data_IF_497775725363
#
_entry.id   IF_497775725363
#
_cell.length_a   1.000
_cell.length_b   1.000
_cell.length_c   1.000
_cell.angle_alpha   90.00
_cell.angle_beta   90.00
_cell.angle_gamma   90.00
#
_symmetry.space_group_name_H-M   'P 1'
#
loop_
_entity.id
_entity.type
_entity.pdbx_description
1 polymer ?
#
# COMPACT_ATOMS: atom_id res chain seq x y z
N UNK A 1 47.32 -21.61 18.34
CA UNK A 1 46.18 -21.29 18.39
C UNK A 1 46.02 -19.95 19.37
N UNK A 2 46.18 -18.71 18.77
CA UNK A 2 46.02 -17.15 19.55
C UNK A 2 46.65 -16.00 18.33
N UNK A 3 46.21 -16.16 17.37
CA UNK A 3 46.21 -15.05 16.50
C UNK A 3 45.32 -14.42 15.72
N UNK A 4 44.29 -14.89 16.29
CA UNK A 4 42.89 -14.63 15.28
C UNK A 4 41.96 -14.45 15.72
N UNK A 5 41.78 -13.51 16.82
CA UNK A 5 40.51 -13.05 17.48
C UNK A 5 41.08 -11.43 17.62
N UNK A 6 41.68 -11.11 17.45
CA UNK A 6 41.75 -9.45 17.76
C UNK A 6 42.34 -8.41 16.58
N UNK A 7 40.96 -8.77 15.40
CA UNK A 7 41.30 -7.57 14.10
C UNK A 7 40.09 -7.39 13.75
N UNK A 8 38.78 -7.91 14.69
CA UNK A 8 37.56 -7.66 14.02
C UNK A 8 36.63 -6.88 15.64
N UNK A 9 37.17 -6.09 16.22
CA UNK A 9 36.73 -5.48 17.31
C UNK A 9 37.09 -4.29 17.07
N UNK A 10 37.96 -3.49 15.75
CA UNK A 10 39.03 -2.08 15.98
C UNK A 10 37.54 -1.57 14.35
N UNK A 11 36.82 -2.19 13.95
CA UNK A 11 35.94 -1.35 12.88
C UNK A 11 34.60 -0.85 13.03
N UNK A 12 34.00 -1.58 14.41
CA UNK A 12 32.95 -1.06 15.12
C UNK A 12 32.66 0.37 16.03
N UNK A 13 34.37 0.72 16.03
CA UNK A 13 34.13 2.61 17.00
C UNK A 13 34.91 3.28 15.87
N UNK A 14 34.39 3.36 14.80
CA UNK A 14 34.92 4.95 13.74
C UNK A 14 33.24 4.61 13.30
N UNK A 15 32.19 4.76 13.63
CA UNK A 15 31.27 5.27 12.93
C UNK A 15 30.16 5.90 14.07
N UNK A 16 30.72 6.22 15.34
CA UNK A 16 30.39 6.49 16.58
C UNK A 16 30.92 7.85 17.52
N UNK A 17 31.76 8.47 16.31
CA UNK A 17 32.60 9.79 16.71
C UNK A 17 32.28 10.41 15.21
N UNK A 18 30.86 10.67 14.97
CA UNK A 18 30.54 11.64 13.97
C UNK A 18 29.30 12.52 14.31
N UNK A 19 28.17 11.87 15.25
CA UNK A 19 27.18 12.35 15.98
C UNK A 19 27.27 13.26 17.07
N UNK A 20 28.07 14.31 16.90
CA UNK A 20 28.20 15.57 17.85
C UNK A 20 28.80 16.98 17.49
N UNK A 21 28.54 17.25 16.16
CA UNK A 21 28.71 18.72 15.76
C UNK A 21 27.54 19.07 15.01
N UNK A 22 26.88 19.72 15.20
CA UNK A 22 26.33 21.09 14.38
C UNK A 22 24.74 21.13 14.70
N UNK A 23 24.82 21.44 15.95
CA UNK A 23 23.20 22.95 16.70
C UNK A 23 24.21 23.93 16.38
N UNK A 24 24.27 25.03 15.15
CA UNK A 24 23.45 26.35 15.84
C UNK A 24 23.76 26.90 14.96
N UNK A 25 22.52 27.46 14.28
CA UNK A 25 22.33 29.07 14.05
C UNK A 25 22.50 29.82 12.55
N UNK A 26 21.11 29.82 11.98
CA UNK A 26 20.69 31.41 10.85
C UNK A 26 21.02 31.48 9.89
N UNK A 27 19.65 31.62 8.85
CA UNK A 27 20.05 32.63 7.97
C UNK A 27 19.04 31.93 7.03
N UNK A 28 18.38 33.26 6.29
CA UNK A 28 17.37 32.91 5.21
C UNK A 28 18.03 33.27 3.74
N UNK A 29 17.49 32.89 2.53
CA UNK A 29 17.54 33.25 1.35
C UNK A 29 17.97 32.96 0.39
N UNK A 30 17.51 32.20 -0.26
CA UNK A 30 16.96 32.39 -2.48
C UNK A 30 18.28 31.93 -3.09
N UNK A 31 17.18 31.23 -4.34
CA UNK A 31 17.33 30.93 -5.66
C UNK A 31 18.51 29.84 -5.62
N UNK A 32 17.12 29.13 -6.92
CA UNK A 32 17.64 28.50 -8.00
C UNK A 32 19.05 26.91 -8.02
N UNK A 33 18.00 25.50 -8.13
CA UNK A 33 19.12 24.85 -8.77
C UNK A 33 17.93 24.28 -9.06
N UNK A 34 17.44 23.87 -10.46
CA UNK A 34 16.89 22.56 -11.54
C UNK A 34 17.63 21.52 -10.93
N UNK A 35 16.72 20.48 -10.10
CA UNK A 35 17.08 19.17 -10.27
C UNK A 35 16.37 18.45 -11.94
N UNK A 36 16.88 18.09 -12.38
CA UNK A 36 16.76 17.13 -13.97
C UNK A 36 16.53 15.90 -13.44
N UNK A 37 14.87 15.23 -13.09
CA UNK A 37 14.86 14.18 -13.65
C UNK A 37 14.02 13.28 -14.92
N UNK A 38 15.15 13.01 -15.68
CA UNK A 38 14.71 12.20 -16.56
C UNK A 38 15.29 11.03 -15.69
N UNK A 39 14.36 9.63 -16.18
CA UNK A 39 14.27 8.12 -16.11
C UNK A 39 13.51 7.27 -15.44
N UNK A 40 12.64 7.07 -16.64
CA UNK A 40 11.63 6.80 -16.00
C UNK A 40 11.28 5.28 -14.77
N UNK A 41 10.40 5.01 -14.30
CA UNK A 41 10.04 3.80 -13.61
C UNK A 41 10.80 2.39 -13.91
N UNK A 42 11.78 2.38 -13.49
CA UNK A 42 12.49 1.26 -13.45
C UNK A 42 12.93 0.94 -11.83
N UNK A 43 12.00 -0.29 -11.32
CA UNK A 43 12.03 -0.84 -10.30
C UNK A 43 13.98 -0.49 -9.76
N UNK A 44 14.43 -0.61 -9.04
CA UNK A 44 16.03 -0.55 -8.55
C UNK A 44 16.36 -1.78 -7.75
N UNK A 45 16.92 -2.87 -8.31
CA UNK A 45 17.77 -4.10 -7.95
C UNK A 45 17.21 -5.53 -7.92
N UNK A 46 17.07 -5.66 -9.30
CA UNK A 46 16.75 -7.37 -9.66
C UNK A 46 17.67 -7.52 -11.03
N UNK A 47 18.85 -7.26 -10.63
CA UNK A 47 20.28 -7.71 -10.81
C UNK A 47 21.54 -7.99 -9.88
N UNK A 48 21.67 -9.51 -9.95
CA UNK A 48 23.56 -9.60 -8.93
C UNK A 48 23.11 -9.69 -7.27
N UNK A 49 22.65 -10.66 -6.88
CA UNK A 49 23.28 -11.17 -5.90
C UNK A 49 23.30 -12.80 -6.07
N UNK A 50 24.64 -13.21 -6.65
CA UNK A 50 24.91 -14.80 -6.32
C UNK A 50 24.45 -15.33 -5.19
N UNK A 51 23.73 -16.03 -4.82
CA UNK A 51 23.88 -17.09 -3.75
C UNK A 51 23.13 -16.77 -2.64
N UNK A 52 21.56 -17.10 -2.90
CA UNK A 52 20.82 -17.64 -1.33
C UNK A 52 18.97 -17.54 -1.92
N UNK A 53 18.44 -18.20 -1.12
CA UNK A 53 17.18 -18.30 -2.38
C UNK A 53 16.39 -17.60 -3.32
N UNK A 54 15.73 -18.29 -3.97
CA UNK A 54 14.71 -18.15 -4.71
C UNK A 54 13.02 -18.08 -5.00
N UNK A 55 13.08 -18.87 -3.49
CA UNK A 55 11.46 -18.99 -3.10
C UNK A 55 10.90 -18.03 -2.73
N UNK A 56 11.44 -17.12 -2.05
CA UNK A 56 10.64 -15.85 -0.74
C UNK A 56 9.36 -15.33 -1.62
N UNK A 57 10.12 -14.33 -2.60
CA UNK A 57 9.06 -14.09 -3.49
C UNK A 57 8.15 -14.93 -4.21
N UNK A 58 8.26 -16.31 -4.11
CA UNK A 58 7.59 -17.15 -5.13
C UNK A 58 6.39 -17.28 -3.82
N UNK A 59 6.72 -17.70 -2.65
CA UNK A 59 5.62 -18.06 -1.65
C UNK A 59 4.48 -16.97 -1.02
N UNK A 60 5.05 -15.40 -1.68
CA UNK A 60 4.21 -14.26 -0.84
C UNK A 60 3.26 -13.93 -2.32
N UNK A 61 3.24 -14.77 -3.68
CA UNK A 61 2.12 -14.97 -4.32
C UNK A 61 1.40 -16.13 -4.70
N UNK A 62 1.71 -17.37 -4.12
CA UNK A 62 0.89 -18.22 -4.15
C UNK A 62 -0.32 -18.23 -3.48
N UNK A 63 -1.92 -18.96 -4.45
CA UNK A 63 -2.97 -18.40 -3.62
C UNK A 63 -3.74 -16.94 -2.93
N UNK A 64 -2.83 -16.35 -3.62
CA UNK A 64 -3.26 -14.36 -3.09
C UNK A 64 -5.11 -14.75 -3.20
N UNK A 65 -5.25 -15.28 -4.59
CA UNK A 65 -6.50 -15.35 -4.81
C UNK A 65 -7.57 -15.92 -3.76
N UNK A 66 -7.04 -16.32 -3.06
CA UNK A 66 -8.00 -17.03 -1.86
C UNK A 66 -8.06 -15.99 -0.84
N UNK A 67 -7.09 -15.05 -0.95
CA UNK A 67 -7.78 -14.01 1.07
C UNK A 67 -7.69 -12.90 0.03
N UNK A 68 -7.78 -12.31 -1.50
CA UNK A 68 -8.07 -11.30 -1.73
C UNK A 68 -8.82 -11.25 -3.34
N UNK A 69 -10.16 -10.97 -3.17
CA UNK A 69 -10.81 -10.66 -4.63
C UNK A 69 -11.27 -9.75 -4.79
N UNK A 70 -11.32 -9.20 -6.04
CA UNK A 70 -12.48 -8.10 -6.18
C UNK A 70 -13.03 -8.28 -7.71
N UNK A 71 -14.10 -7.05 -7.31
CA UNK A 71 -15.26 -7.46 -8.51
C UNK A 71 -15.60 -5.83 -8.65
N UNK A 72 -16.20 -5.14 -10.12
CA UNK A 72 -17.32 -4.49 -10.18
C UNK A 72 -18.14 -4.22 -9.31
N UNK A 73 -18.47 -2.92 -8.95
CA UNK A 73 -19.75 -2.87 -8.06
C UNK A 73 -20.66 -2.65 -9.04
N UNK A 74 -21.96 -3.02 -8.61
CA UNK A 74 -23.29 -1.88 -9.48
C UNK A 74 -23.46 -0.73 -9.04
N UNK A 75 -24.13 0.12 -10.43
CA UNK A 75 -23.87 1.13 -10.56
C UNK A 75 -25.60 1.70 -9.75
N UNK A 76 -25.76 1.06 -8.83
CA UNK A 76 -26.36 1.78 -7.59
C UNK A 76 -25.66 2.55 -6.63
N UNK A 77 -25.71 3.89 -7.30
CA UNK A 77 -25.24 4.67 -6.18
C UNK A 77 -25.94 4.79 -4.99
N UNK A 78 -24.80 4.20 -4.41
CA UNK A 78 -25.08 3.64 -2.52
C UNK A 78 -26.67 4.53 -2.46
N UNK A 79 -28.10 4.39 -2.54
CA UNK A 79 -28.56 5.09 -1.85
C UNK A 79 -28.49 5.58 -0.49
N UNK A 80 -29.30 6.86 -0.50
CA UNK A 80 -29.26 6.98 1.35
C UNK A 80 -29.49 5.76 2.25
N UNK A 81 -30.45 4.98 1.87
CA UNK A 81 -30.83 3.58 2.56
C UNK A 81 -30.03 2.43 2.12
N UNK A 82 -29.01 2.44 1.72
CA UNK A 82 -28.67 1.06 0.86
C UNK A 82 -27.17 0.49 1.90
N UNK A 83 -27.28 -0.21 2.28
CA UNK A 83 -26.18 -0.99 3.19
C UNK A 83 -24.81 -1.32 2.21
N UNK A 84 -23.91 -0.34 2.49
CA UNK A 84 -22.22 -0.29 2.02
C UNK A 84 -21.10 -1.52 1.93
N UNK A 85 -22.20 -2.06 3.29
CA UNK A 85 -21.08 -3.35 3.78
C UNK A 85 -21.76 -4.52 2.68
N UNK A 86 -22.85 -4.72 2.32
CA UNK A 86 -23.08 -5.65 1.13
C UNK A 86 -22.22 -5.66 0.22
N UNK A 87 -21.79 -6.89 -0.81
CA UNK A 87 -21.49 -7.07 -1.68
C UNK A 87 -21.02 -6.09 -2.79
N UNK A 88 -22.26 -5.44 -3.40
CA UNK A 88 -22.81 -4.94 -4.41
C UNK A 88 -22.50 -5.62 -5.79
N UNK A 89 -22.85 -6.59 -5.87
CA UNK A 89 -22.11 -7.30 -7.28
C UNK A 89 -23.12 -6.66 -8.40
N UNK A 90 -22.50 -6.23 -9.70
CA UNK A 90 -22.84 -6.37 -10.67
C UNK A 90 -23.89 -7.62 -11.41
N UNK A 91 -24.57 -7.29 -11.70
CA UNK A 91 -25.63 -8.36 -12.91
C UNK A 91 -25.33 -7.90 -14.55
N UNK A 92 -24.64 -9.28 -14.59
CA UNK A 92 -24.23 -10.00 -13.96
C UNK A 92 -22.45 -10.04 -13.18
N UNK A 93 -22.75 -10.80 -12.52
CA UNK A 93 -21.16 -10.49 -11.70
C UNK A 93 -19.91 -10.91 -12.76
N UNK A 94 -19.39 -9.78 -12.32
CA UNK A 94 -18.43 -8.70 -13.10
C UNK A 94 -16.70 -9.25 -12.37
N UNK A 95 -16.17 -10.05 -12.63
CA UNK A 95 -14.83 -10.26 -11.08
C UNK A 95 -13.42 -9.36 -11.94
N UNK A 96 -12.56 -8.60 -10.89
CA UNK A 96 -11.49 -8.01 -11.50
C UNK A 96 -10.68 -8.95 -11.14
N UNK A 97 -9.74 -9.45 -11.79
CA UNK A 97 -8.76 -10.24 -12.05
C UNK A 97 -7.25 -9.47 -11.22
N UNK A 98 -6.61 -10.01 -10.17
CA UNK A 98 -5.11 -9.73 -9.57
C UNK A 98 -4.52 -8.44 -10.49
N UNK A 99 -4.37 -9.25 -11.93
CA UNK A 99 -3.60 -8.02 -12.66
C UNK A 99 -3.81 -6.80 -13.07
N UNK A 100 -5.43 -7.17 -13.03
CA UNK A 100 -6.45 -5.39 -12.84
C UNK A 100 -5.62 -4.72 -11.63
N UNK A 101 -5.86 -5.15 -10.61
CA UNK A 101 -5.59 -4.30 -9.64
C UNK A 101 -3.88 -3.86 -9.64
N UNK A 102 -2.99 -4.61 -9.83
CA UNK A 102 -1.32 -4.22 -10.81
C UNK A 102 -1.60 -3.01 -11.92
N UNK A 103 -2.72 -3.44 -12.52
CA UNK A 103 -2.36 -2.08 -13.77
C UNK A 103 -3.04 -0.79 -12.47
N UNK A 104 -3.79 -0.99 -11.75
CA UNK A 104 -4.12 -0.15 -11.58
C UNK A 104 -3.14 0.49 -9.81
N UNK A 105 -1.83 0.04 -10.58
CA UNK A 105 -0.89 -0.07 -9.18
C UNK A 105 -1.30 -0.18 -7.65
N UNK A 106 -2.32 -1.25 -7.54
CA UNK A 106 -2.46 -1.96 -6.26
C UNK A 106 -1.76 -3.31 -6.04
N UNK A 107 -1.05 -3.46 -5.15
CA UNK A 107 -0.33 -4.92 -4.70
C UNK A 107 -1.19 -5.61 -3.94
N UNK A 108 -1.42 -6.89 -4.12
CA UNK A 108 -1.88 -7.81 -3.27
C UNK A 108 -1.01 -8.87 -2.94
N UNK A 109 -0.59 -8.94 -2.00
CA UNK A 109 0.18 -10.35 -1.29
C UNK A 109 -0.48 -11.39 -0.35
N UNK A 110 0.20 -12.47 -0.35
CA UNK A 110 -0.26 -13.53 0.89
C UNK A 110 0.70 -13.94 2.00
N UNK A 111 0.52 -13.75 3.25
CA UNK A 111 1.29 -13.61 4.33
C UNK A 111 0.65 -14.34 5.39
N UNK A 112 1.18 -15.19 6.35
CA UNK A 112 1.02 -15.82 7.12
C UNK A 112 0.74 -14.98 8.78
N UNK A 113 -0.90 -14.87 8.58
CA UNK A 113 -1.38 -14.00 9.47
C UNK A 113 -1.13 -14.46 11.38
N UNK A 114 -1.38 -15.63 11.15
CA UNK A 114 -1.16 -16.73 12.32
C UNK A 114 -0.07 -16.34 13.27
N UNK A 115 1.06 -16.18 12.08
CA UNK A 115 2.83 -15.98 12.79
C UNK A 115 2.89 -14.77 12.05
N UNK A 116 2.38 -13.56 12.15
CA UNK A 116 2.74 -12.06 11.72
C UNK A 116 3.99 -11.86 12.26
N UNK A 117 3.97 -11.96 13.83
CA UNK A 117 5.17 -10.99 14.64
C UNK A 117 6.69 -12.06 14.04
N UNK A 118 6.50 -13.12 13.54
CA UNK A 118 7.91 -13.75 13.35
C UNK A 118 7.68 -14.09 11.57
N UNK A 119 7.42 -13.26 10.77
CA UNK A 119 6.93 -13.47 9.33
C UNK A 119 7.85 -13.15 8.59
N UNK A 120 8.68 -14.05 8.33
CA UNK A 120 10.28 -13.74 7.63
C UNK A 120 9.88 -13.35 6.11
N UNK A 121 8.54 -12.91 5.50
CA UNK A 121 8.74 -12.59 3.97
C UNK A 121 7.55 -11.29 4.25
N UNK A 122 6.82 -10.83 5.72
CA UNK A 122 6.45 -9.67 6.32
C UNK A 122 7.87 -8.63 6.63
N UNK A 123 8.50 -9.22 7.44
CA UNK A 123 10.18 -8.45 7.46
C UNK A 123 10.71 -7.79 6.45
N UNK A 124 11.01 -9.22 5.13
CA UNK A 124 11.56 -8.56 4.06
C UNK A 124 11.09 -7.65 3.10
N UNK A 125 9.73 -7.82 3.08
CA UNK A 125 8.55 -6.87 2.20
C UNK A 125 8.75 -5.25 3.14
N UNK A 126 8.99 -5.37 4.32
CA UNK A 126 8.99 -3.82 5.16
C UNK A 126 10.30 -3.30 4.79
N UNK A 127 11.21 -4.21 4.62
CA UNK A 127 12.72 -4.02 4.57
C UNK A 127 13.08 -3.36 3.17
N UNK A 128 12.31 -3.97 2.13
CA UNK A 128 12.53 -3.61 0.28
C UNK A 128 11.48 -2.33 0.71
N UNK A 129 10.19 -2.08 0.74
CA UNK A 129 9.35 -1.08 0.92
C UNK A 129 9.86 -0.11 1.41
N UNK A 130 10.95 -0.21 2.80
CA UNK A 130 10.80 0.98 3.60
C UNK A 130 10.24 1.35 4.58
N UNK A 131 9.18 0.41 5.22
CA UNK A 131 7.75 0.54 6.17
C UNK A 131 8.71 0.51 7.48
N UNK A 132 8.99 1.20 8.01
CA UNK A 132 9.65 1.56 9.31
C UNK A 132 8.30 1.45 10.29
N UNK A 133 7.27 1.48 10.57
CA UNK A 133 6.74 1.80 11.74
C UNK A 133 5.41 0.55 11.27
N UNK A 134 4.73 0.39 11.73
CA UNK A 134 3.31 -0.50 12.00
C UNK A 134 2.74 -0.59 13.33
N UNK A 135 0.92 -0.49 13.26
CA UNK A 135 0.50 -0.94 14.66
C UNK A 135 -0.72 -1.55 14.11
N UNK A 136 -1.18 -2.43 14.77
CA UNK A 136 -2.72 -3.15 14.52
C UNK A 136 -3.73 -1.98 15.39
N UNK A 137 -4.50 -1.95 14.47
CA UNK A 137 -6.22 -1.53 14.63
C UNK A 137 -7.04 -2.73 15.04
N UNK A 138 -8.43 -2.87 15.80
CA UNK A 138 -9.53 -3.69 15.92
C UNK A 138 -10.68 -3.10 15.63
N UNK A 139 -11.12 -2.87 14.41
CA UNK A 139 -12.60 -1.90 14.53
C UNK A 139 -13.67 -3.19 14.70
N UNK A 140 -14.82 -2.51 15.47
CA UNK A 140 -15.73 -2.89 15.76
C UNK A 140 -16.53 -2.56 16.77
N UNK A 141 -17.94 -2.27 16.58
CA UNK A 141 -18.90 -1.70 17.75
C UNK A 141 -18.76 -1.52 19.17
N UNK A 142 -18.11 -2.57 19.56
CA UNK A 142 -17.93 -2.48 20.63
C UNK A 142 -16.70 -2.35 21.53
N UNK A 143 -15.55 -2.24 20.37
CA UNK A 143 -14.54 -1.79 21.08
C UNK A 143 -14.16 -0.34 20.74
N UNK A 144 -14.56 0.09 19.47
CA UNK A 144 -14.19 1.71 18.97
C UNK A 144 -14.96 2.85 19.76
N UNK A 145 -14.44 3.95 20.23
CA UNK A 145 -15.01 4.95 20.79
C UNK A 145 -15.64 5.65 19.54
N UNK A 146 -16.37 6.17 18.95
CA UNK A 146 -16.73 6.93 17.83
C UNK A 146 -16.90 6.39 16.94
N UNK A 147 -17.17 4.74 16.82
CA UNK A 147 -17.10 3.69 16.02
C UNK A 147 -18.04 4.48 14.39
N UNK A 148 -19.37 4.54 15.20
CA UNK A 148 -19.85 5.75 13.68
C UNK A 148 -19.33 6.62 12.55
N UNK A 149 -18.75 7.85 13.53
CA UNK A 149 -17.93 8.80 12.91
C UNK A 149 -16.81 8.12 11.97
N UNK A 150 -16.28 7.45 12.96
CA UNK A 150 -15.41 6.86 12.33
C UNK A 150 -15.39 6.12 10.48
N UNK A 151 -16.28 5.15 11.10
CA UNK A 151 -16.76 4.34 9.77
C UNK A 151 -17.11 4.95 8.42
N UNK A 152 -18.36 6.26 9.20
CA UNK A 152 -18.59 7.23 8.25
C UNK A 152 -17.33 8.36 7.59
N UNK A 153 -16.40 8.26 8.22
CA UNK A 153 -14.94 9.08 7.75
C UNK A 153 -14.50 8.21 6.70
N UNK A 154 -14.02 6.75 6.88
CA UNK A 154 -13.13 6.21 6.33
C UNK A 154 -13.99 5.19 5.06
N UNK A 155 -15.27 5.87 4.88
CA UNK A 155 -16.42 5.71 3.70
C UNK A 155 -16.21 6.61 2.53
N UNK A 156 -16.25 7.83 3.31
CA UNK A 156 -15.73 9.05 2.16
C UNK A 156 -14.75 8.74 1.36
N UNK A 157 -15.24 9.05 0.20
CA UNK A 157 -13.91 8.72 -1.46
C UNK A 157 -12.70 9.95 -1.02
N UNK A 158 -11.61 9.41 -0.43
CA UNK A 158 -10.41 10.33 -0.24
C UNK A 158 -9.51 9.68 -1.25
N UNK A 159 -8.00 10.36 -1.26
CA UNK A 159 -6.98 9.82 -1.37
C UNK A 159 -5.68 9.71 -0.64
N UNK A 160 -4.72 9.19 -0.05
CA UNK A 160 -3.73 9.77 0.75
C UNK A 160 -2.55 10.20 -0.32
N UNK A 161 -1.20 10.77 0.13
CA UNK A 161 -0.52 11.34 -0.22
C UNK A 161 0.86 10.42 -0.13
N UNK A 162 0.69 9.25 0.88
CA UNK A 162 1.41 8.38 0.85
C UNK A 162 1.03 6.98 0.76
N UNK A 163 1.22 5.58 0.43
CA UNK A 163 0.80 4.49 0.23
C UNK A 163 -0.16 3.90 1.31
N UNK A 164 -1.29 3.51 1.27
CA UNK A 164 -2.22 3.11 2.52
C UNK A 164 -2.03 1.45 1.82
N UNK A 165 -1.14 1.08 3.39
CA UNK A 165 -1.05 -0.06 3.58
C UNK A 165 -1.72 -1.36 4.74
N UNK A 166 -2.68 -1.97 4.24
CA UNK A 166 -3.21 -3.27 5.26
C UNK A 166 -3.23 -4.53 5.00
N UNK A 167 -2.75 -5.36 6.10
CA UNK A 167 -2.54 -6.36 6.23
C UNK A 167 -3.82 -6.80 7.07
N UNK A 168 -4.49 -7.70 6.54
CA UNK A 168 -5.53 -8.14 7.53
C UNK A 168 -5.44 -9.18 7.99
N UNK A 169 -5.24 -9.27 9.64
CA UNK A 169 -5.08 -10.27 10.67
C UNK A 169 -6.38 -11.10 11.07
N UNK A 170 -7.76 -10.26 10.43
CA UNK A 170 -9.27 -10.83 10.49
C UNK A 170 -9.81 -10.03 9.97
N UNK A 171 -11.40 -10.15 9.39
CA UNK A 171 -12.37 -9.21 8.73
C UNK A 171 -11.78 -8.50 7.37
N UNK A 172 -12.59 -8.12 6.32
CA UNK A 172 -12.64 -7.30 5.11
C UNK A 172 -12.76 -5.81 5.08
N UNK A 173 -12.25 -5.42 3.60
CA UNK A 173 -12.80 -4.76 3.26
C UNK A 173 -12.07 -3.38 2.67
N UNK A 174 -12.12 -2.88 1.14
CA UNK A 174 -11.37 -1.53 0.45
C UNK A 174 -12.12 -1.01 -0.60
N UNK A 175 -12.85 -0.12 -1.47
CA UNK A 175 -13.28 0.27 -2.55
C UNK A 175 -12.31 1.39 -3.06
N UNK A 176 -12.02 0.99 -4.25
CA UNK A 176 -11.10 2.00 -5.07
C UNK A 176 -11.17 2.19 -6.53
N UNK A 177 -11.66 3.18 -6.36
CA UNK A 177 -11.63 3.57 -8.27
C UNK A 177 -10.69 3.08 -9.47
N UNK A 178 -10.95 2.55 -10.63
CA UNK A 178 -10.33 2.15 -11.64
C UNK A 178 -10.00 3.33 -12.83
N UNK A 179 -9.70 3.12 -13.43
CA UNK A 179 -9.29 3.64 -14.97
C UNK A 179 -10.71 4.99 -15.17
N UNK A 180 -11.71 3.78 -16.00
CA UNK A 180 -12.56 4.80 -16.28
C UNK A 180 -13.64 5.50 -14.90
N UNK A 181 -12.66 5.53 -13.96
CA UNK A 181 -13.78 5.72 -12.52
C UNK A 181 -14.81 4.89 -12.09
N UNK A 182 -14.80 4.03 -12.57
CA UNK A 182 -15.95 3.14 -11.85
C UNK A 182 -15.28 2.25 -10.30
N UNK A 183 -16.27 1.92 -9.77
CA UNK A 183 -16.19 1.21 -8.46
C UNK A 183 -15.64 -0.21 -8.45
N UNK A 184 -13.93 -0.42 -7.96
CA UNK A 184 -13.59 -2.29 -8.03
C UNK A 184 -13.85 -2.38 -6.36
N UNK A 185 -14.55 -2.87 -5.69
CA UNK A 185 -14.80 -3.76 -4.53
C UNK A 185 -12.90 -4.28 -4.69
N UNK A 186 -12.75 -4.29 -3.41
CA UNK A 186 -11.30 -5.15 -2.96
C UNK A 186 -11.63 -6.03 -1.64
N UNK A 187 -12.10 -6.98 -1.90
CA UNK A 187 -12.74 -7.77 -0.71
C UNK A 187 -10.83 -8.68 0.03
N UNK A 188 -10.90 -8.07 1.36
CA UNK A 188 -9.41 -9.10 2.03
C UNK A 188 -10.18 -9.99 2.57
N UNK A 189 -9.02 -10.89 3.17
CA UNK A 189 -9.67 -12.16 4.23
C UNK A 189 -8.28 -11.63 4.99
N UNK A 190 -8.34 -12.90 6.22
CA UNK A 190 -7.01 -12.96 7.30
C UNK A 190 -5.89 -13.56 6.42
N UNK A 191 -4.91 -13.08 5.64
CA UNK A 191 -3.75 -13.53 5.40
C UNK A 191 -3.44 -12.44 4.42
N UNK A 192 -4.48 -11.50 3.67
CA UNK A 192 -3.78 -11.30 2.53
C UNK A 192 -3.98 -9.80 3.45
N UNK A 193 -2.87 -8.96 2.52
CA UNK A 193 -1.92 -7.79 2.65
C UNK A 193 -2.21 -7.00 1.32
N UNK A 194 -2.78 -5.82 1.02
CA UNK A 194 -2.88 -4.63 -0.12
C UNK A 194 -2.39 -3.39 -0.06
N UNK A 195 -1.32 -3.21 -0.91
CA UNK A 195 -1.07 -1.53 -0.59
C UNK A 195 -1.70 -0.86 -1.88
N UNK A 196 -2.63 0.18 -1.63
CA UNK A 196 -2.56 0.92 -1.96
C UNK A 196 -1.97 2.42 -2.45
N UNK A 197 -1.56 2.69 -3.85
CA UNK A 197 -1.06 3.39 -3.62
C UNK A 197 -1.12 5.01 -3.99
N UNK A 198 0.13 5.72 -3.37
CA UNK A 198 -0.61 7.14 -3.24
C UNK A 198 -1.12 7.65 -4.58
N UNK A 199 -2.11 8.74 -3.98
CA UNK A 199 -3.01 9.37 -5.30
C UNK A 199 -3.98 8.57 -5.83
N UNK A 200 -4.41 7.35 -5.68
CA UNK A 200 -5.45 6.65 -6.17
C UNK A 200 -6.83 7.22 -5.33
N UNK A 201 -8.04 7.11 -5.78
CA UNK A 201 -9.81 7.23 -5.20
C UNK A 201 -9.94 6.40 -4.55
N UNK A 202 -9.96 6.16 -3.21
CA UNK A 202 -10.62 4.86 -2.83
C UNK A 202 -11.47 5.02 -1.38
N UNK A 203 -11.98 4.37 -0.80
CA UNK A 203 -12.81 4.10 0.23
C UNK A 203 -12.72 2.69 1.27
N UNK A 204 -12.73 3.14 2.05
CA UNK A 204 -12.92 2.05 3.37
C UNK A 204 -14.54 1.25 4.18
N UNK A 205 -15.19 0.19 3.88
CA UNK A 205 -16.16 -0.21 4.40
C UNK A 205 -15.46 -1.57 4.81
N UNK A 206 -16.45 -1.82 6.38
CA UNK A 206 -16.41 -2.91 6.55
C UNK A 206 -17.51 -4.16 5.69
N UNK A 207 -17.23 -5.33 6.48
CA UNK A 207 -18.82 -6.26 5.37
C UNK A 207 -19.53 -6.15 6.97
N UNK A 208 -20.95 -7.00 6.49
CA UNK A 208 -22.06 -7.60 6.89
C UNK A 208 -21.80 -7.42 8.50
N UNK A 209 -20.08 -8.45 8.73
CA UNK A 209 -19.32 -8.78 9.97
C UNK A 209 -19.16 -7.83 10.90
N UNK A 210 -19.22 -6.57 10.54
CA UNK A 210 -19.07 -4.96 11.20
C UNK A 210 -17.51 -5.68 12.07
N UNK A 211 -16.29 -6.53 11.50
CA UNK A 211 -15.41 -6.34 11.80
C UNK A 211 -14.12 -6.58 11.16
N UNK A 212 -12.92 -6.16 12.06
CA UNK A 212 -11.47 -6.12 10.86
C UNK A 212 -10.64 -6.15 12.20
N UNK A 213 -9.56 -6.81 12.12
CA UNK A 213 -8.54 -6.53 12.92
C UNK A 213 -7.16 -6.74 11.60
N UNK A 214 -6.55 -5.28 11.55
CA UNK A 214 -5.56 -4.88 10.64
C UNK A 214 -3.85 -4.75 11.14
N UNK A 215 -3.15 -4.93 10.73
CA UNK A 215 -2.12 -4.04 10.56
C UNK A 215 -2.25 -3.31 9.31
N UNK A 216 -1.50 -2.10 10.07
CA UNK A 216 -1.43 -0.81 9.37
C UNK A 216 0.03 -0.58 9.23
N UNK A 217 1.22 -0.59 8.20
CA UNK A 217 2.10 -0.36 7.53
C UNK A 217 3.02 1.21 6.78
N UNK A 218 3.64 1.75 7.66
CA UNK A 218 4.24 3.08 7.01
C UNK A 218 5.58 3.38 6.64
N UNK A 219 5.64 3.93 5.76
CA UNK A 219 7.59 4.16 5.46
C UNK A 219 7.82 5.39 6.02
N UNK A 220 7.12 6.48 6.92
CA UNK A 220 7.68 7.12 7.72
C UNK A 220 6.62 7.64 9.06
N UNK A 221 6.83 8.43 9.77
CA UNK A 221 6.10 8.44 10.93
C UNK A 221 3.99 8.56 10.40
N UNK A 222 3.11 8.31 11.49
CA UNK A 222 2.11 7.87 10.91
C UNK A 222 1.38 9.42 10.44
N UNK A 223 1.02 9.31 9.32
CA UNK A 223 0.06 10.42 8.62
C UNK A 223 -0.77 10.24 7.97
N UNK A 224 -2.34 10.49 8.63
CA UNK A 224 -3.33 9.97 8.56
C UNK A 224 -4.18 10.28 7.27
N UNK A 225 -3.41 11.52 7.04
CA UNK A 225 -4.07 12.86 6.13
C UNK A 225 -5.12 12.23 4.87
N UNK A 226 -6.39 12.32 4.93
CA UNK A 226 -7.53 11.83 4.36
C UNK A 226 -7.88 12.83 3.45
N UNK A 227 -7.11 13.12 1.95
CA UNK A 227 -7.96 14.20 0.95
C UNK A 227 -9.42 13.76 0.79
N UNK A 228 -10.42 14.18 1.06
CA UNK A 228 -11.65 13.62 0.36
C UNK A 228 -11.93 14.18 -0.88
N UNK A 229 -12.36 13.50 -2.00
CA UNK A 229 -12.50 14.06 -3.49
C UNK A 229 -13.49 15.06 -3.28
N UNK A 230 -12.94 16.49 -4.29
CA UNK A 230 -12.12 16.39 -5.40
C UNK A 230 -10.51 16.65 -4.54
N UNK A 231 -9.21 16.13 -5.27
CA UNK A 231 -8.25 16.83 -4.81
C UNK A 231 -7.43 16.18 -5.85
N UNK A 232 -7.69 16.88 -7.14
CA UNK A 232 -6.88 15.91 -8.23
C UNK A 232 -5.36 16.87 -8.56
N UNK A 233 -5.57 18.46 -7.40
CA UNK A 233 -4.20 19.32 -8.02
C UNK A 233 -2.94 18.97 -7.09
N UNK A 234 -2.78 17.82 -6.08
CA UNK A 234 -1.91 17.13 -4.90
C UNK A 234 -0.68 16.61 -6.30
N UNK A 235 0.12 16.52 -6.29
CA UNK A 235 1.38 15.99 -6.83
C UNK A 235 0.88 14.46 -6.57
N UNK A 236 0.51 13.77 -5.44
CA UNK A 236 0.97 12.57 -5.84
C UNK A 236 -0.45 12.24 -6.92
N UNK A 237 -1.51 12.90 -6.49
CA UNK A 237 -2.32 12.59 -7.39
C UNK A 237 -2.02 12.18 -9.12
N UNK A 238 -1.38 13.53 -9.53
CA UNK A 238 -0.39 13.82 -10.50
C UNK A 238 -0.13 12.76 -11.13
N UNK A 239 1.04 12.17 -10.08
CA UNK A 239 1.97 11.03 -10.54
C UNK A 239 1.32 10.16 -10.74
N UNK A 240 0.35 9.52 -9.51
CA UNK A 240 -0.26 8.48 -9.71
C UNK A 240 -1.17 8.68 -11.39
N UNK A 241 -1.37 9.38 -12.01
CA UNK A 241 -2.15 9.23 -13.06
C UNK A 241 -1.66 9.32 -14.47
N UNK A 242 -0.32 9.91 -14.44
CA UNK A 242 0.99 10.05 -15.33
C UNK A 242 1.67 8.57 -15.18
N UNK A 243 1.54 7.70 -14.20
CA UNK A 243 1.75 6.12 -13.89
C UNK A 243 1.01 5.34 -14.77
N UNK A 244 -0.51 5.26 -14.43
CA UNK A 244 -1.42 5.03 -14.68
C UNK A 244 -1.61 5.06 -16.28
N UNK A 245 -1.60 6.11 -16.93
CA UNK A 245 -1.66 6.30 -18.26
C UNK A 245 -0.19 5.93 -19.17
N UNK A 246 0.45 6.13 -18.40
CA UNK A 246 2.29 6.22 -19.17
C UNK A 246 2.16 4.58 -19.98
N UNK A 247 1.50 3.54 -19.14
CA UNK A 247 1.32 2.30 -19.28
C UNK A 247 1.17 1.98 -20.67
N UNK A 248 -0.36 2.89 -20.94
CA UNK A 248 -0.87 2.46 -22.37
C UNK A 248 -0.54 2.46 -23.40
N UNK A 249 0.28 4.16 -23.40
CA UNK A 249 0.91 4.40 -24.86
C UNK A 249 1.53 3.58 -25.79
N UNK A 250 1.86 2.40 -24.55
CA UNK A 250 3.10 1.50 -25.56
C UNK A 250 2.51 0.13 -26.25
N UNK A 251 0.56 0.09 -25.74
CA UNK A 251 0.22 -1.16 -25.91
C UNK A 251 -0.37 -0.74 -27.32
N UNK A 252 -1.11 0.58 -28.13
CA UNK A 252 -1.70 1.14 -29.10
C UNK A 252 -1.18 0.89 -30.02
N UNK A 253 0.62 0.86 -30.29
CA UNK A 253 1.28 0.76 -31.18
C UNK A 253 1.84 -0.54 -31.81
N UNK A 254 1.50 -1.79 -31.30
CA UNK A 254 1.60 -3.05 -31.62
C UNK A 254 0.49 -3.46 -32.29
N UNK A 255 -0.35 -3.03 -32.52
CA UNK A 255 -1.42 -3.58 -33.86
C UNK A 255 -1.41 -3.25 -35.09
N UNK A 256 -0.47 -2.19 -35.36
CA UNK A 256 -0.44 -1.27 -36.65
C UNK A 256 0.21 -1.98 -37.31
N UNK A 257 0.84 -3.14 -37.61
CA UNK A 257 1.49 -3.80 -38.40
C UNK A 257 0.98 -5.06 -39.26
#
# INVERSE_FOLDING_TARGET
>A
MAAKKLLFILCVLATLVTLETTYAHCGESSTHGELHFSHGLSLPGLDSCHGADTDLAGGMKIGVDDVVKAWYMDDVAVAEDEDQRLPHHRQPDEAVPLAKLLDLGIVALRLDAENHERDENLTTMRQERGYLHMDIIELTPEKMPNYEAMIKRFFEEHLHTDEEVRYCLDGTGFDVRDEDDQWVRVSLSKGGLIIVPAGIYHRFTLDNNNYIKAMRLFSGGPDWTAYNRPHDHLPARKNYLAALYSGRGSQQDRHSY
#
